data_IF_300582320861
#
_entry.id   IF_300582320861
#
_cell.length_a   1.000
_cell.length_b   1.000
_cell.length_c   1.000
_cell.angle_alpha   90.00
_cell.angle_beta   90.00
_cell.angle_gamma   90.00
#
_symmetry.space_group_name_H-M   'P 1'
#
loop_
_entity.id
_entity.type
_entity.pdbx_description
1 polymer ?
#
# COMPACT_ATOMS: atom_id res chain seq x y z
N UNK A 1 -14.20 2.01 -57.73
CA UNK A 1 -12.86 1.70 -56.81
C UNK A 1 -12.63 3.11 -55.80
N UNK A 2 -12.60 4.73 -56.02
CA UNK A 2 -12.32 5.27 -54.67
C UNK A 2 -13.73 5.23 -53.38
N UNK A 3 -14.46 4.71 -53.62
CA UNK A 3 -15.31 4.49 -52.24
C UNK A 3 -14.21 3.44 -52.09
N UNK A 4 -14.28 2.44 -52.09
CA UNK A 4 -13.56 1.42 -51.28
C UNK A 4 -12.47 1.77 -50.42
N UNK A 5 -11.45 2.50 -51.10
CA UNK A 5 -9.79 3.16 -50.64
C UNK A 5 -10.80 3.80 -49.60
N UNK A 6 -11.47 4.65 -49.57
CA UNK A 6 -12.44 5.72 -48.30
C UNK A 6 -12.50 5.13 -47.02
N UNK A 7 -13.45 3.94 -47.30
CA UNK A 7 -13.85 2.95 -46.11
C UNK A 7 -13.26 1.92 -45.72
N UNK A 8 -11.58 1.87 -46.69
CA UNK A 8 -10.56 0.73 -45.87
C UNK A 8 -9.50 2.11 -45.24
N UNK A 9 -9.33 3.10 -45.46
CA UNK A 9 -8.76 4.15 -44.71
C UNK A 9 -9.66 4.18 -43.69
N UNK A 10 -10.87 5.09 -43.49
CA UNK A 10 -11.81 4.99 -42.51
C UNK A 10 -11.68 3.96 -41.08
N UNK A 11 -11.90 2.48 -41.72
CA UNK A 11 -11.80 1.57 -41.38
C UNK A 11 -10.56 1.49 -40.08
N UNK A 12 -9.23 1.71 -40.92
CA UNK A 12 -8.24 1.72 -40.12
C UNK A 12 -7.69 2.61 -39.07
N UNK A 13 -8.00 3.86 -39.54
CA UNK A 13 -8.40 4.57 -38.34
C UNK A 13 -8.84 4.82 -37.51
N UNK A 14 -10.38 4.10 -37.63
CA UNK A 14 -10.99 3.73 -36.31
C UNK A 14 -10.46 2.42 -35.27
N UNK A 15 -9.77 1.67 -35.92
CA UNK A 15 -9.33 0.29 -35.35
C UNK A 15 -7.88 0.98 -34.59
N UNK A 16 -7.18 2.27 -35.10
CA UNK A 16 -6.20 2.49 -34.42
C UNK A 16 -6.78 3.94 -33.39
N UNK A 17 -7.52 4.62 -33.61
CA UNK A 17 -7.65 4.90 -32.75
C UNK A 17 -8.56 4.19 -31.87
N UNK A 18 -9.07 2.81 -31.42
CA UNK A 18 -9.50 2.10 -30.60
C UNK A 18 -8.52 1.55 -30.17
N UNK A 19 -7.24 0.94 -30.48
CA UNK A 19 -6.40 0.36 -30.47
C UNK A 19 -5.72 1.72 -29.33
N UNK A 20 -5.24 2.60 -29.60
CA UNK A 20 -4.41 4.10 -28.70
C UNK A 20 -5.52 4.04 -27.59
N UNK A 21 -7.04 4.31 -27.71
CA UNK A 21 -7.59 4.21 -26.62
C UNK A 21 -7.21 3.74 -25.26
N UNK A 22 -7.70 1.87 -26.03
CA UNK A 22 -7.48 0.81 -24.51
C UNK A 22 -6.63 1.01 -24.03
N UNK A 23 -5.15 1.50 -24.81
CA UNK A 23 -3.90 1.28 -24.41
C UNK A 23 -3.87 2.59 -23.12
N UNK A 24 -4.19 3.74 -23.97
CA UNK A 24 -4.28 4.64 -23.01
C UNK A 24 -5.45 4.17 -21.20
N UNK A 25 -6.72 4.05 -21.51
CA UNK A 25 -7.23 3.57 -20.41
C UNK A 25 -6.36 2.66 -19.40
N UNK A 26 -6.13 1.41 -19.97
CA UNK A 26 -4.87 0.80 -19.72
C UNK A 26 -3.62 1.37 -18.87
N UNK A 27 -2.92 2.63 -19.07
CA UNK A 27 -1.78 3.02 -18.98
C UNK A 27 -2.55 3.75 -17.47
N UNK A 28 -3.39 4.72 -17.89
CA UNK A 28 -3.72 6.09 -17.13
C UNK A 28 -5.08 5.75 -16.11
N UNK A 29 -5.79 4.78 -16.01
CA UNK A 29 -6.62 4.66 -15.30
C UNK A 29 -6.59 2.89 -14.66
N UNK A 30 -5.79 2.38 -15.26
CA UNK A 30 -5.28 1.01 -14.89
C UNK A 30 -4.15 1.13 -14.21
N UNK A 31 -3.49 1.73 -14.29
CA UNK A 31 -1.63 1.77 -13.82
C UNK A 31 -1.21 0.77 -14.24
N UNK A 32 -1.26 0.01 -14.81
CA UNK A 32 -0.44 -1.24 -15.97
C UNK A 32 0.86 -0.47 -16.36
N UNK A 33 1.88 -0.82 -15.83
CA UNK A 33 3.32 -0.23 -16.66
C UNK A 33 3.16 -0.38 -17.66
N UNK A 34 4.00 0.07 -18.74
CA UNK A 34 4.46 0.33 -19.86
C UNK A 34 5.71 -0.59 -20.29
N UNK A 35 6.50 -0.85 -19.37
CA UNK A 35 7.91 -1.43 -19.25
C UNK A 35 7.86 -3.03 -18.54
N UNK A 36 8.37 -4.09 -19.01
CA UNK A 36 8.58 -4.86 -17.96
C UNK A 36 9.58 -4.79 -16.60
N UNK A 37 10.39 -3.60 -17.02
CA UNK A 37 11.72 -3.17 -16.15
C UNK A 37 10.67 -2.43 -14.78
N UNK A 38 9.47 -2.04 -14.30
CA UNK A 38 9.06 -1.19 -13.34
C UNK A 38 9.40 -2.15 -12.44
N UNK A 39 9.77 -2.29 -10.92
CA UNK A 39 9.31 -2.69 -9.39
C UNK A 39 8.87 -1.94 -9.17
N UNK A 40 8.15 -2.24 -8.05
CA UNK A 40 7.96 -2.07 -6.96
C UNK A 40 8.22 -2.66 -5.56
N UNK A 41 8.29 -1.75 -4.72
CA UNK A 41 8.16 -2.22 -3.36
C UNK A 41 7.46 -3.19 -3.05
N UNK A 42 7.99 -4.28 -2.04
CA UNK A 42 7.51 -5.42 -1.88
C UNK A 42 7.81 -5.57 -0.08
N UNK A 43 7.12 -4.80 0.85
CA UNK A 43 7.55 -4.96 1.86
C UNK A 43 7.47 -6.29 2.66
N UNK A 44 8.22 -7.05 3.46
CA UNK A 44 8.08 -8.03 4.60
C UNK A 44 7.94 -7.97 5.72
N UNK A 45 6.57 -7.63 6.23
CA UNK A 45 6.81 -7.35 7.56
C UNK A 45 7.04 -8.72 8.88
N UNK A 46 7.74 -8.75 9.64
CA UNK A 46 7.20 -9.63 10.69
C UNK A 46 7.32 -8.90 12.27
N UNK A 47 6.08 -9.10 12.42
CA UNK A 47 5.85 -9.16 14.17
C UNK A 47 6.33 -10.18 15.30
N UNK A 48 7.12 -10.25 15.87
CA UNK A 48 7.54 -11.55 16.56
C UNK A 48 6.88 -11.16 18.28
N UNK A 49 6.04 -12.04 18.69
CA UNK A 49 5.62 -11.83 20.10
C UNK A 49 6.41 -12.46 21.14
N UNK A 50 6.71 -12.64 21.86
CA UNK A 50 7.19 -13.47 22.84
C UNK A 50 7.02 -13.02 24.36
N UNK A 51 6.36 -13.85 25.35
CA UNK A 51 6.29 -14.11 26.46
C UNK A 51 6.30 -15.34 27.60
N UNK A 52 6.16 -15.21 29.09
CA UNK A 52 6.49 -16.18 29.53
C UNK A 52 5.13 -16.68 29.48
N UNK A 53 4.57 -18.03 29.61
CA UNK A 53 3.33 -18.64 29.81
C UNK A 53 3.34 -19.20 31.45
N UNK A 54 2.17 -18.62 32.05
CA UNK A 54 1.75 -19.56 33.31
C UNK A 54 1.20 -20.49 33.36
N UNK A 55 2.20 -21.58 33.57
CA UNK A 55 1.38 -23.24 33.57
C UNK A 55 0.24 -23.19 34.07
N UNK A 56 -0.34 -22.62 34.92
CA UNK A 56 -1.28 -22.82 35.92
C UNK A 56 -2.96 -22.51 34.78
N UNK A 57 -2.61 -21.23 34.34
CA UNK A 57 -4.04 -20.49 33.64
C UNK A 57 -3.94 -20.95 31.85
N UNK A 58 -5.00 -20.93 31.54
CA UNK A 58 -5.47 -20.47 29.89
C UNK A 58 -4.54 -19.37 29.81
N UNK A 59 -3.77 -19.46 28.59
CA UNK A 59 -3.52 -18.17 27.75
C UNK A 59 -4.06 -17.78 26.79
N UNK A 60 -4.44 -16.57 26.54
CA UNK A 60 -5.09 -15.60 25.27
C UNK A 60 -4.16 -14.63 25.46
N UNK A 61 -3.88 -14.40 24.12
CA UNK A 61 -2.81 -13.17 23.48
C UNK A 61 -3.32 -12.10 22.66
N UNK A 62 -3.69 -11.16 22.50
CA UNK A 62 -4.16 -10.27 21.48
C UNK A 62 -3.35 -9.45 21.44
N UNK A 63 -3.44 -9.22 19.74
CA UNK A 63 -2.34 -8.26 19.11
C UNK A 63 -3.17 -7.58 18.20
N UNK A 64 -3.12 -5.94 17.80
CA UNK A 64 -3.45 -5.31 16.81
C UNK A 64 -2.88 -5.96 15.70
N UNK A 65 -3.51 -5.80 14.44
CA UNK A 65 -3.32 -5.87 13.17
C UNK A 65 -3.18 -4.77 12.34
N UNK A 66 -2.62 -4.42 11.37
CA UNK A 66 -2.93 -3.37 10.39
C UNK A 66 -4.20 -3.52 9.74
N UNK A 67 -5.22 -2.76 9.70
CA UNK A 67 -6.28 -2.75 9.01
C UNK A 67 -5.33 -2.57 7.47
N UNK A 68 -6.29 -3.22 6.24
CA UNK A 68 -6.23 -3.37 5.48
C UNK A 68 -6.52 -2.17 4.47
N UNK A 69 -5.36 -1.16 4.66
CA UNK A 69 -5.73 0.55 4.51
C UNK A 69 -5.68 0.66 2.47
N UNK A 70 -6.27 1.88 2.63
CA UNK A 70 -5.96 2.58 0.81
C UNK A 70 -5.26 2.39 0.09
N UNK A 71 -3.86 2.68 1.13
CA UNK A 71 -2.77 3.21 0.63
C UNK A 71 -1.54 1.99 0.71
N UNK A 72 -2.20 0.50 1.29
CA UNK A 72 -1.37 -0.77 0.82
C UNK A 72 -2.46 -2.23 0.41
N UNK A 73 -2.04 -2.97 0.06
CA UNK A 73 -2.61 -3.89 -0.29
C UNK A 73 -1.98 -5.10 0.04
N UNK A 74 -2.23 -5.89 1.24
CA UNK A 74 -1.73 -7.44 1.88
C UNK A 74 -1.83 -8.30 0.52
N UNK A 75 -0.73 -8.94 0.27
CA UNK A 75 -0.69 -10.22 -0.66
C UNK A 75 -0.33 -11.79 0.39
N UNK A 76 -0.16 -11.43 1.22
CA UNK A 76 -0.06 -12.22 2.03
C UNK A 76 -0.15 -12.22 3.75
N UNK A 77 -1.24 -13.19 4.18
CA UNK A 77 -1.00 -12.67 5.87
C UNK A 77 -0.67 -14.23 6.31
N UNK A 78 -0.24 -14.14 7.63
CA UNK A 78 0.12 -15.25 8.33
C UNK A 78 0.74 -14.94 9.25
N UNK A 79 -0.47 -16.35 10.27
CA UNK A 79 -0.54 -16.38 11.62
C UNK A 79 0.20 -18.04 12.38
N UNK A 80 1.77 -17.49 12.72
CA UNK A 80 2.29 -18.67 12.85
C UNK A 80 2.36 -18.92 14.47
N UNK A 81 1.66 -19.81 14.93
CA UNK A 81 2.21 -20.46 16.42
C UNK A 81 2.32 -21.97 16.64
N UNK A 82 2.78 -22.17 17.40
CA UNK A 82 2.88 -23.73 17.95
C UNK A 82 1.58 -24.39 19.26
N UNK A 83 0.50 -24.97 18.86
CA UNK A 83 -0.22 -25.45 20.05
C UNK A 83 -1.42 -24.35 20.44
N UNK A 84 -1.67 -23.30 19.26
CA UNK A 84 -2.55 -22.18 19.26
C UNK A 84 -3.83 -21.95 18.80
N UNK A 85 -4.86 -21.90 18.80
CA UNK A 85 -6.03 -21.69 17.99
C UNK A 85 -5.96 -20.16 17.75
N UNK A 86 -6.59 -19.43 16.50
CA UNK A 86 -5.49 -18.29 15.92
C UNK A 86 -7.62 -17.77 15.55
N UNK A 87 -7.69 -16.66 15.73
CA UNK A 87 -9.09 -16.10 15.48
C UNK A 87 -8.62 -14.35 15.37
N UNK A 88 -9.28 -13.91 14.01
CA UNK A 88 -8.80 -12.28 14.02
C UNK A 88 -10.56 -11.55 13.83
N UNK A 89 -10.66 -11.07 14.91
CA UNK A 89 -11.46 -10.18 14.76
C UNK A 89 -11.58 -8.23 14.42
N UNK A 90 -12.65 -7.72 13.80
CA UNK A 90 -12.93 -6.57 13.38
C UNK A 90 -13.56 -5.80 14.03
N UNK A 91 -13.23 -4.09 15.19
CA UNK A 91 -14.26 -3.71 15.91
C UNK A 91 -13.44 -2.13 15.97
N UNK A 92 -14.47 -1.43 15.62
CA UNK A 92 -13.94 0.00 15.20
C UNK A 92 -13.07 0.29 14.21
N UNK A 93 -12.81 -0.15 12.88
CA UNK A 93 -11.88 -0.13 12.15
C UNK A 93 -10.44 -0.51 12.23
N UNK A 94 -10.21 -1.23 13.08
CA UNK A 94 -9.07 -1.99 13.80
C UNK A 94 -9.13 -3.29 13.43
N UNK A 95 -8.20 -4.31 13.51
CA UNK A 95 -8.16 -5.87 13.58
C UNK A 95 -7.42 -5.97 15.41
N UNK A 96 -8.17 -7.49 15.41
CA UNK A 96 -7.13 -7.39 16.17
C UNK A 96 -7.13 -9.19 15.97
N UNK A 97 -5.09 -9.79 16.23
CA UNK A 97 -5.76 -10.96 16.08
C UNK A 97 -5.37 -12.06 17.84
N UNK A 98 -6.11 -13.06 18.21
CA UNK A 98 -6.21 -13.59 19.27
C UNK A 98 -5.87 -15.12 18.94
N UNK A 99 -4.44 -15.49 19.84
CA UNK A 99 -4.12 -16.64 20.09
C UNK A 99 -4.74 -17.15 21.29
N UNK A 100 -5.20 -18.16 21.49
CA UNK A 100 -5.30 -18.91 22.71
C UNK A 100 -5.16 -20.38 22.44
N UNK A 101 -4.45 -20.64 23.88
CA UNK A 101 -4.18 -22.08 24.12
C UNK A 101 -4.97 -22.67 25.74
N UNK A 102 -5.34 -23.44 25.71
CA UNK A 102 -5.57 -24.37 27.03
C UNK A 102 -5.05 -24.75 28.33
N UNK A 103 -3.70 -24.66 27.77
CA UNK A 103 -2.67 -24.82 28.43
C UNK A 103 -0.89 -24.41 27.95
N UNK A 104 -0.61 -23.54 28.16
CA UNK A 104 1.30 -23.58 27.73
C UNK A 104 1.68 -22.83 28.96
N UNK A 105 3.36 -23.27 28.76
CA UNK A 105 4.28 -23.16 29.69
C UNK A 105 5.68 -22.37 29.27
N UNK A 106 6.46 -21.91 30.37
CA UNK A 106 7.87 -21.12 29.87
C UNK A 106 7.91 -20.34 28.82
N UNK A 107 8.79 -20.20 28.18
CA UNK A 107 8.78 -19.10 27.07
C UNK A 107 7.78 -19.77 25.80
N UNK A 108 7.46 -18.44 26.07
CA UNK A 108 6.24 -18.54 24.07
C UNK A 108 6.56 -17.82 22.99
N UNK A 109 6.84 -18.22 22.02
CA UNK A 109 7.09 -17.37 20.90
C UNK A 109 5.60 -17.51 19.90
N UNK A 110 5.28 -16.31 19.21
CA UNK A 110 4.25 -16.46 18.51
C UNK A 110 4.57 -15.30 17.13
N UNK A 111 4.32 -15.62 15.71
CA UNK A 111 4.84 -14.98 14.89
C UNK A 111 3.33 -14.37 14.16
N UNK A 112 3.39 -12.98 13.66
CA UNK A 112 2.60 -12.28 12.72
C UNK A 112 3.55 -11.93 11.61
N UNK A 113 2.91 -12.64 10.13
CA UNK A 113 3.53 -11.89 8.90
C UNK A 113 2.76 -11.29 8.41
N UNK A 114 3.51 -10.48 7.53
CA UNK A 114 2.74 -9.60 6.60
C UNK A 114 3.41 -9.26 5.19
N UNK A 115 3.34 -9.41 4.17
CA UNK A 115 3.69 -8.89 2.80
C UNK A 115 2.68 -8.04 2.05
N UNK A 116 3.01 -6.99 2.28
CA UNK A 116 2.37 -5.83 1.11
C UNK A 116 3.07 -5.42 0.53
N UNK A 117 2.04 -4.39 -0.46
CA UNK A 117 2.65 -3.39 -1.41
C UNK A 117 1.29 -2.20 -1.16
N UNK A 118 2.38 -1.20 -2.19
CA UNK A 118 1.21 0.09 -2.31
C UNK A 118 0.40 -0.40 -2.98
N UNK A 119 -1.20 0.31 -3.07
CA UNK A 119 -1.77 0.31 -3.48
C UNK A 119 -2.23 1.34 -4.98
N UNK A 120 -2.20 1.40 -5.92
CA UNK A 120 -2.29 2.49 -6.99
C UNK A 120 -3.62 2.75 -7.53
N UNK A 121 -4.48 2.58 -6.87
CA UNK A 121 -6.10 2.30 -7.18
C UNK A 121 -6.59 3.64 -6.34
N UNK A 122 -7.35 4.47 -7.30
CA UNK A 122 -7.84 5.93 -6.90
C UNK A 122 -9.15 5.47 -6.15
N UNK A 123 -9.72 4.43 -5.81
CA UNK A 123 -11.34 4.01 -5.27
C UNK A 123 -11.36 4.99 -4.05
N UNK A 124 -12.03 5.83 -4.38
CA UNK A 124 -12.97 6.59 -3.52
C UNK A 124 -13.99 5.80 -2.51
N UNK A 125 -13.52 5.28 -1.26
CA UNK A 125 -14.12 4.59 0.09
C UNK A 125 -14.85 5.37 0.41
N UNK A 126 -16.02 5.19 0.83
CA UNK A 126 -16.73 6.18 1.47
C UNK A 126 -15.98 6.10 3.01
N UNK A 127 -15.76 6.89 3.43
CA UNK A 127 -14.96 7.13 4.88
C UNK A 127 -16.03 7.17 6.39
N UNK A 128 -16.09 6.95 7.01
CA UNK A 128 -17.03 7.01 7.89
C UNK A 128 -16.25 7.28 8.55
N UNK A 129 -17.51 8.62 9.14
CA UNK A 129 -16.89 10.14 10.27
C UNK A 129 -16.89 9.25 11.40
N UNK A 130 -16.34 10.02 12.12
CA UNK A 130 -15.65 9.72 13.74
C UNK A 130 -17.48 9.35 14.86
N UNK A 131 -16.99 8.90 15.70
CA UNK A 131 -18.62 8.73 16.93
C UNK A 131 -18.17 10.22 17.63
N UNK A 132 -19.02 11.24 17.75
CA UNK A 132 -18.74 11.88 18.84
C UNK A 132 -18.29 11.88 20.09
N UNK A 133 -17.21 12.14 20.60
CA UNK A 133 -17.53 11.86 22.08
C UNK A 133 -17.87 13.27 22.60
N UNK A 134 -18.30 12.90 23.94
CA UNK A 134 -19.16 14.46 24.75
C UNK A 134 -17.14 15.09 25.63
N UNK A 135 -17.58 15.81 25.45
CA UNK A 135 -16.30 16.46 25.64
C UNK A 135 -15.68 15.86 27.28
N UNK A 136 -14.74 16.09 27.21
CA UNK A 136 -13.79 16.01 28.52
C UNK A 136 -14.07 16.60 29.17
N UNK A 137 -14.96 16.22 30.69
CA UNK A 137 -15.00 17.12 32.04
C UNK A 137 -14.29 17.42 32.62
N UNK A 138 -13.53 18.76 32.41
CA UNK A 138 -12.36 19.58 33.08
C UNK A 138 -13.02 20.30 34.23
N UNK A 139 -12.55 20.40 35.84
CA UNK A 139 -12.62 21.14 36.72
C UNK A 139 -12.22 22.24 37.26
N UNK A 140 -11.47 23.16 38.10
CA UNK A 140 -10.97 24.04 38.47
C UNK A 140 -9.58 24.52 37.86
N UNK A 141 -8.46 24.51 38.22
CA UNK A 141 -7.37 25.22 37.16
C UNK A 141 -6.88 25.14 36.15
N UNK A 142 -7.32 23.36 35.93
CA UNK A 142 -6.86 22.74 34.86
C UNK A 142 -7.81 23.52 33.88
N UNK A 143 -8.97 23.56 33.77
CA UNK A 143 -10.27 24.35 33.33
C UNK A 143 -9.87 25.75 33.09
N UNK A 144 -9.16 26.58 33.24
CA UNK A 144 -8.75 27.73 33.64
C UNK A 144 -7.82 28.30 32.59
N UNK A 145 -6.86 27.15 32.60
CA UNK A 145 -5.25 26.95 31.64
C UNK A 145 -6.15 26.60 30.54
N UNK A 146 -7.04 25.43 30.22
CA UNK A 146 -7.28 24.67 29.00
C UNK A 146 -7.98 26.18 28.10
N UNK A 147 -9.02 27.06 28.90
CA UNK A 147 -9.57 27.98 28.43
C UNK A 147 -8.50 29.04 28.03
N UNK A 148 -8.01 29.17 28.67
CA UNK A 148 -6.57 30.28 28.35
C UNK A 148 -5.89 30.17 27.16
N UNK A 149 -5.62 29.09 26.98
CA UNK A 149 -4.99 28.08 25.68
C UNK A 149 -5.62 28.12 24.54
N UNK A 150 -6.77 28.15 24.89
CA UNK A 150 -7.94 27.87 23.70
C UNK A 150 -8.52 29.52 22.69
N UNK A 151 -8.34 30.67 23.69
CA UNK A 151 -8.33 32.09 23.47
C UNK A 151 -7.26 32.51 21.85
N UNK A 152 -6.24 32.22 21.91
CA UNK A 152 -5.16 32.20 21.21
C UNK A 152 -5.37 31.55 20.06
N UNK A 153 -5.48 29.90 20.31
CA UNK A 153 -5.73 28.90 19.46
C UNK A 153 -7.11 29.48 18.24
N UNK A 154 -7.76 29.80 18.71
CA UNK A 154 -9.15 30.31 18.24
C UNK A 154 -8.86 31.53 16.79
N UNK A 155 -8.13 32.34 17.66
CA UNK A 155 -7.66 33.40 16.63
C UNK A 155 -6.67 33.48 16.08
N UNK A 156 -5.78 32.50 15.87
CA UNK A 156 -4.97 31.56 14.83
C UNK A 156 -5.04 30.76 13.83
N UNK A 157 -6.71 30.09 14.13
CA UNK A 157 -7.49 29.02 13.25
C UNK A 157 -8.30 29.18 12.44
N UNK A 158 -8.59 28.90 11.02
CA UNK A 158 -9.60 29.15 9.58
C UNK A 158 -10.39 28.00 10.14
N UNK A 159 -9.82 26.61 10.26
CA UNK A 159 -10.46 25.60 9.82
C UNK A 159 -10.26 24.81 11.00
N UNK A 160 -10.93 23.78 10.73
CA UNK A 160 -10.07 22.45 11.88
C UNK A 160 -8.69 22.22 11.32
N UNK A 161 -7.94 22.52 10.12
CA UNK A 161 -7.00 21.83 10.24
C UNK A 161 -5.87 22.59 10.76
N UNK A 162 -6.06 23.84 10.46
CA UNK A 162 -4.96 25.05 11.22
C UNK A 162 -5.36 24.98 12.71
N UNK A 163 -6.93 24.97 12.92
CA UNK A 163 -7.14 24.76 14.33
C UNK A 163 -6.30 23.60 15.33
N UNK A 164 -6.08 22.30 14.85
CA UNK A 164 -5.15 21.01 15.06
C UNK A 164 -4.16 21.30 15.13
N UNK A 165 -3.34 21.84 14.29
CA UNK A 165 -1.85 22.76 13.94
C UNK A 165 -1.44 23.67 15.18
N UNK A 166 -2.14 24.20 15.42
CA UNK A 166 -2.34 25.44 16.36
C UNK A 166 -2.00 24.47 17.62
N UNK A 167 -3.05 23.82 17.97
CA UNK A 167 -3.23 22.82 18.84
C UNK A 167 -1.80 22.67 20.00
N UNK A 168 -1.52 22.03 18.37
CA UNK A 168 -0.57 20.66 18.90
C UNK A 168 0.81 22.19 19.07
N UNK A 169 1.19 22.42 18.16
CA UNK A 169 2.14 23.75 18.48
C UNK A 169 2.26 24.33 20.02
N UNK A 170 0.85 25.12 20.35
CA UNK A 170 0.67 25.71 21.54
C UNK A 170 1.13 24.35 23.03
N UNK A 171 0.92 22.99 22.73
CA UNK A 171 0.75 22.06 23.79
C UNK A 171 2.65 21.73 23.43
N UNK A 172 3.27 21.63 22.54
CA UNK A 172 4.88 21.37 22.69
C UNK A 172 5.52 22.81 22.81
N UNK A 173 5.01 24.27 23.11
CA UNK A 173 5.56 25.12 23.89
C UNK A 173 5.55 24.71 25.43
N UNK A 174 6.46 24.35 25.76
CA UNK A 174 7.03 23.86 26.77
C UNK A 174 6.94 24.93 28.46
N UNK A 175 7.61 26.46 27.65
CA UNK A 175 7.63 27.67 28.24
C UNK A 175 6.29 27.95 28.54
N UNK A 176 5.23 28.12 28.46
CA UNK A 176 3.81 28.44 28.51
C UNK A 176 3.48 27.56 29.91
N UNK A 177 2.93 28.65 30.75
CA UNK A 177 2.66 27.76 32.63
C UNK A 177 1.50 27.03 32.31
N UNK A 178 0.40 27.45 31.77
CA UNK A 178 -0.82 26.63 31.63
C UNK A 178 -0.28 25.68 30.92
N UNK A 179 0.64 25.36 29.60
CA UNK A 179 1.02 24.15 29.31
C UNK A 179 1.81 22.94 30.46
N UNK A 180 2.41 23.71 31.48
CA UNK A 180 3.14 22.99 32.07
C UNK A 180 1.89 22.34 33.48
N UNK A 181 0.92 23.17 33.47
CA UNK A 181 0.02 22.73 34.48
C UNK A 181 -0.95 21.44 33.86
N UNK A 182 -1.06 21.59 32.91
CA UNK A 182 -2.08 20.78 32.20
C UNK A 182 -0.96 19.28 31.63
N UNK A 183 0.20 19.37 31.44
CA UNK A 183 1.08 18.65 31.16
C UNK A 183 1.49 17.61 32.70
N UNK A 184 1.24 18.37 34.29
CA UNK A 184 1.31 17.78 35.47
C UNK A 184 2.75 17.25 35.35
N UNK A 185 3.54 17.94 34.95
CA UNK A 185 5.29 17.45 34.57
C UNK A 185 5.96 16.07 33.90
N UNK A 186 4.81 15.62 33.48
CA UNK A 186 4.62 14.75 32.46
C UNK A 186 4.86 14.99 30.97
N UNK A 187 5.91 14.90 29.93
CA UNK A 187 6.42 15.49 28.99
C UNK A 187 6.29 14.59 27.30
N UNK A 188 5.48 13.42 28.16
CA UNK A 188 5.60 12.30 27.68
C UNK A 188 4.97 12.64 25.99
N UNK A 189 5.22 11.87 25.18
CA UNK A 189 3.81 11.79 23.98
C UNK A 189 2.75 11.53 24.07
N UNK A 190 2.36 10.47 24.63
CA UNK A 190 0.89 10.03 25.09
C UNK A 190 0.29 11.18 26.02
N UNK A 191 0.90 11.81 27.17
CA UNK A 191 0.41 12.70 28.13
C UNK A 191 0.29 13.95 27.03
N UNK A 192 1.23 14.55 26.61
CA UNK A 192 0.83 15.21 25.30
C UNK A 192 -0.21 14.98 24.27
N UNK A 193 -0.57 14.37 24.08
CA UNK A 193 -1.79 13.58 22.91
C UNK A 193 -3.04 13.26 24.35
N UNK A 194 -3.08 13.44 24.99
CA UNK A 194 -4.20 13.92 25.90
C UNK A 194 -4.19 14.60 26.17
N UNK A 195 -3.32 15.79 26.27
CA UNK A 195 -3.98 17.54 26.35
C UNK A 195 -4.19 18.22 25.57
N UNK A 196 -3.49 17.29 24.26
CA UNK A 196 -3.96 17.59 22.64
C UNK A 196 -5.59 17.59 22.69
N UNK A 197 -5.79 16.20 23.33
CA UNK A 197 -7.45 15.61 22.72
C UNK A 197 -8.21 16.60 23.54
N UNK A 198 -7.66 16.44 25.19
CA UNK A 198 -8.43 17.62 25.89
C UNK A 198 -8.82 18.31 25.32
N UNK A 199 -7.79 19.34 24.83
CA UNK A 199 -8.23 20.88 23.60
C UNK A 199 -8.88 20.86 23.14
N UNK A 200 -9.12 19.89 21.70
CA UNK A 200 -9.84 19.42 20.83
C UNK A 200 -11.22 18.79 20.93
N UNK A 201 -11.63 18.24 22.97
CA UNK A 201 -12.76 17.86 22.61
C UNK A 201 -13.45 18.74 23.00
N UNK A 202 -13.20 20.21 24.07
CA UNK A 202 -13.72 21.68 24.35
C UNK A 202 -13.73 22.49 23.21
N UNK A 203 -13.25 22.20 21.81
CA UNK A 203 -13.96 23.06 20.57
C UNK A 203 -15.02 22.17 20.14
N UNK A 204 -15.08 20.33 20.59
CA UNK A 204 -15.87 19.40 19.63
C UNK A 204 -15.18 19.42 17.72
N UNK A 205 -13.71 19.12 18.37
CA UNK A 205 -13.02 18.99 16.98
C UNK A 205 -12.95 17.01 17.52
N UNK A 206 -12.90 16.06 16.73
CA UNK A 206 -12.70 14.44 17.10
C UNK A 206 -11.48 14.64 16.69
N UNK A 207 -11.02 13.74 17.65
CA UNK A 207 -9.45 13.75 17.46
C UNK A 207 -9.37 12.14 17.98
N UNK A 208 -8.60 10.96 17.20
CA UNK A 208 -7.62 10.25 17.51
C UNK A 208 -6.60 9.92 17.09
N UNK A 209 -6.00 9.16 18.51
CA UNK A 209 -4.51 8.51 18.33
C UNK A 209 -4.40 7.36 17.10
N UNK A 210 -3.25 7.91 16.29
CA UNK A 210 -2.95 7.06 15.74
C UNK A 210 -1.89 6.22 15.79
N UNK A 211 -1.59 4.79 15.38
CA UNK A 211 -0.12 3.95 15.77
C UNK A 211 0.42 3.68 14.54
N UNK A 212 1.76 4.01 14.18
CA UNK A 212 2.26 3.68 13.23
C UNK A 212 3.43 3.01 13.22
N UNK A 213 3.85 2.25 12.12
CA UNK A 213 5.50 1.01 12.07
C UNK A 213 5.66 2.41 10.58
N UNK A 214 6.74 2.84 11.05
CA UNK A 214 7.63 3.16 9.93
C UNK A 214 8.46 2.14 8.69
N UNK A 215 8.21 1.99 7.72
CA UNK A 215 8.49 0.94 6.51
C UNK A 215 10.16 1.36 6.35
N UNK A 216 11.70 1.15 7.39
CA UNK A 216 12.27 0.83 7.15
C UNK A 216 13.15 -0.31 6.83
N UNK A 217 14.20 -0.99 6.07
CA UNK A 217 14.62 -2.90 6.15
C UNK A 217 15.66 -2.59 7.08
N UNK A 218 15.95 -3.48 7.38
CA UNK A 218 17.26 -3.80 8.50
C UNK A 218 16.99 -3.75 9.77
N UNK A 219 16.15 -2.65 10.23
CA UNK A 219 16.44 -1.98 11.49
C UNK A 219 15.10 -2.31 12.21
N UNK A 220 15.31 -2.69 13.88
CA UNK A 220 14.02 -3.14 14.47
C UNK A 220 13.08 -1.63 14.63
N UNK A 221 11.74 -1.86 14.88
CA UNK A 221 11.04 -0.63 14.43
C UNK A 221 10.14 -0.57 15.84
N UNK A 222 9.55 0.44 16.22
CA UNK A 222 8.90 0.27 17.34
C UNK A 222 7.74 1.28 16.79
N UNK A 223 6.68 1.28 17.11
CA UNK A 223 5.01 1.72 16.85
C UNK A 223 5.45 3.40 17.35
N UNK A 224 4.91 4.31 16.40
CA UNK A 224 5.32 5.83 16.68
C UNK A 224 3.59 6.24 16.87
N UNK A 225 3.91 7.34 17.33
CA UNK A 225 2.36 7.87 17.61
C UNK A 225 2.02 8.77 16.79
N UNK A 226 0.92 8.84 15.78
CA UNK A 226 0.29 10.11 15.39
C UNK A 226 -1.02 10.50 15.81
N UNK A 227 -1.44 11.96 14.99
CA UNK A 227 -2.76 12.32 15.83
C UNK A 227 -3.58 12.42 14.06
N UNK A 228 -4.84 11.94 14.53
CA UNK A 228 -5.87 11.95 13.54
C UNK A 228 -7.19 12.64 13.75
N UNK A 229 -7.92 14.06 13.12
CA UNK A 229 -8.82 14.36 13.19
C UNK A 229 -9.70 14.76 12.37
N UNK A 230 -11.07 14.59 11.91
CA UNK A 230 -11.28 14.88 11.38
C UNK A 230 -12.37 15.75 10.66
N UNK A 231 -12.26 16.26 9.01
CA UNK A 231 -12.60 17.87 8.97
C UNK A 231 -13.72 17.97 8.56
N UNK A 232 -14.76 17.00 8.49
CA UNK A 232 -15.96 16.79 8.34
C UNK A 232 -16.37 15.55 6.70
N UNK A 233 -15.57 15.56 6.11
CA UNK A 233 -15.00 14.94 4.71
C UNK A 233 -13.95 13.97 4.68
N UNK A 234 -13.14 14.31 5.44
CA UNK A 234 -11.96 13.22 5.26
C UNK A 234 -10.97 13.39 6.65
N UNK A 235 -10.14 12.23 6.91
CA UNK A 235 -9.22 11.93 8.35
C UNK A 235 -8.14 12.88 7.35
N UNK A 236 -7.88 13.87 8.76
CA UNK A 236 -6.00 14.68 8.20
C UNK A 236 -5.10 13.91 9.66
N UNK A 237 -4.21 13.86 9.20
CA UNK A 237 -2.97 13.30 9.91
C UNK A 237 -2.11 14.25 10.70
N UNK A 238 -2.00 14.42 11.88
CA UNK A 238 -0.97 15.29 12.47
C UNK A 238 0.62 14.90 12.93
N UNK A 239 1.47 15.36 12.54
CA UNK A 239 2.55 15.26 13.62
C UNK A 239 2.30 15.76 14.84
N UNK A 240 2.71 14.54 16.08
CA UNK A 240 2.18 15.23 17.11
C UNK A 240 3.53 16.34 18.23
N UNK A 241 4.82 16.39 16.87
CA UNK A 241 5.82 16.99 17.72
C UNK A 241 6.11 18.44 17.04
N UNK A 242 5.37 18.42 15.95
CA UNK A 242 6.16 19.77 14.87
C UNK A 242 4.39 20.19 14.77
N UNK A 243 3.12 19.59 14.74
CA UNK A 243 1.68 19.61 14.38
C UNK A 243 1.77 20.16 12.64
N UNK A 244 2.38 19.52 12.06
CA UNK A 244 2.58 19.48 10.49
C UNK A 244 1.87 18.30 10.29
N UNK A 245 0.28 18.80 8.75
CA UNK A 245 -0.61 17.90 8.48
C UNK A 245 0.31 16.92 7.31
N UNK A 246 -0.76 15.81 7.28
CA UNK A 246 0.30 14.96 6.64
C UNK A 246 0.91 13.19 7.22
N UNK A 247 0.74 12.79 6.55
CA UNK A 247 1.44 11.30 7.44
C UNK A 247 2.18 10.80 6.44
N UNK A 248 3.61 10.60 6.46
CA UNK A 248 4.90 10.43 5.34
C UNK A 248 4.68 8.63 4.58
N UNK A 249 4.59 8.71 3.72
CA UNK A 249 4.20 7.83 2.72
C UNK A 249 4.81 6.28 3.38
N UNK A 250 6.08 6.45 4.11
CA UNK A 250 6.71 5.29 4.81
C UNK A 250 5.94 4.84 5.77
N UNK A 251 5.31 5.69 6.09
CA UNK A 251 4.66 5.11 7.30
C UNK A 251 3.07 3.85 6.87
N UNK A 252 3.21 3.06 7.40
CA UNK A 252 2.16 2.01 7.81
C UNK A 252 1.08 1.82 9.08
N UNK A 253 0.03 2.49 8.58
CA UNK A 253 -0.66 2.38 10.27
C UNK A 253 -0.76 1.44 10.92
N UNK A 254 -1.09 0.97 12.12
CA UNK A 254 -1.04 -0.32 12.32
C UNK A 254 -2.64 -0.46 13.31
N UNK A 255 -2.76 0.41 14.32
CA UNK A 255 -4.34 0.43 14.86
C UNK A 255 -4.59 2.39 15.15
N UNK A 256 -5.73 2.38 15.03
CA UNK A 256 -5.85 3.29 15.77
C UNK A 256 -6.73 3.21 17.53
N UNK A 257 -6.78 4.41 18.30
CA UNK A 257 -7.02 4.38 19.87
C UNK A 257 -5.89 4.27 20.92
N UNK A 258 -6.44 4.43 22.06
CA UNK A 258 -5.67 3.94 23.20
C UNK A 258 -5.30 3.54 23.48
N UNK A 259 -5.80 1.44 23.69
CA UNK A 259 -5.09 0.28 24.00
C UNK A 259 -4.06 0.20 23.35
N UNK A 260 -3.14 -0.53 24.19
CA UNK A 260 -1.84 -0.92 24.22
C UNK A 260 -1.80 -1.85 22.51
N UNK A 261 -0.65 -2.37 22.18
CA UNK A 261 -0.25 -2.64 20.81
C UNK A 261 -0.85 -4.71 21.60
N UNK A 262 -0.54 -4.77 22.75
CA UNK A 262 -0.31 -6.24 22.98
C UNK A 262 -1.30 -6.67 24.09
N UNK A 263 -1.98 -7.18 24.53
CA UNK A 263 -2.56 -7.81 25.76
C UNK A 263 -2.49 -9.22 25.99
N UNK A 264 -1.75 -9.71 27.21
CA UNK A 264 -1.64 -11.18 27.36
C UNK A 264 -2.41 -11.22 28.59
N UNK A 265 -2.97 -12.10 28.91
CA UNK A 265 -3.90 -12.94 29.85
C UNK A 265 -3.05 -14.73 29.72
N UNK A 266 -2.85 -15.05 31.22
CA UNK A 266 -1.98 -16.09 31.47
C UNK A 266 -0.74 -16.36 31.47
N UNK A 267 0.02 -14.52 30.92
CA UNK A 267 1.28 -14.60 30.67
C UNK A 267 2.08 -13.54 31.07
N UNK A 268 3.57 -13.36 31.14
CA UNK A 268 3.84 -12.20 31.83
C UNK A 268 5.23 -11.58 30.55
N UNK A 269 5.90 -10.42 31.05
CA UNK A 269 6.99 -10.36 30.25
C UNK A 269 6.80 -10.01 28.56
N UNK A 270 5.17 -9.74 28.27
CA UNK A 270 5.12 -9.68 26.68
C UNK A 270 6.31 -8.84 26.36
N UNK A 271 6.61 -9.31 25.24
CA UNK A 271 7.30 -8.05 24.06
C UNK A 271 7.11 -8.40 22.85
N UNK A 272 6.78 -7.29 22.06
CA UNK A 272 6.70 -7.42 20.56
C UNK A 272 7.70 -6.75 19.70
N UNK A 273 8.60 -7.20 18.75
CA UNK A 273 9.77 -6.98 18.11
C UNK A 273 9.30 -7.23 16.80
N UNK A 274 9.26 -5.89 15.91
CA UNK A 274 9.40 -6.01 14.28
C UNK A 274 10.72 -5.85 13.56
N UNK A 275 10.55 -6.81 12.51
CA UNK A 275 11.31 -6.92 11.95
C UNK A 275 11.00 -6.59 10.19
N UNK A 276 11.56 -5.81 9.75
CA UNK A 276 11.25 -5.52 8.10
C UNK A 276 12.39 -5.95 6.96
N UNK A 277 11.72 -6.75 6.03
CA UNK A 277 12.55 -6.11 4.84
C UNK A 277 12.00 -5.81 3.57
N UNK A 278 12.74 -5.06 2.58
CA UNK A 278 12.56 -4.49 1.45
C UNK A 278 12.89 -5.39 0.31
N UNK A 279 12.16 -6.10 -0.65
CA UNK A 279 12.54 -6.58 -1.59
C UNK A 279 11.94 -6.19 -3.21
N UNK A 280 12.17 -6.02 -4.27
CA UNK A 280 11.30 -6.03 -5.27
C UNK A 280 10.84 -6.83 -6.17
N UNK A 281 9.95 -6.41 -6.33
CA UNK A 281 9.13 -6.95 -7.77
C UNK A 281 8.68 -6.68 -8.63
N UNK A 282 8.88 -7.47 -9.50
CA UNK A 282 8.19 -6.73 -11.29
C UNK A 282 6.81 -6.19 -10.32
N UNK A 283 6.42 -5.17 -10.90
CA UNK A 283 5.38 -4.22 -11.38
C UNK A 283 4.37 -5.20 -11.72
N UNK A 284 4.36 -5.91 -13.14
CA UNK A 284 3.52 -6.56 -13.82
C UNK A 284 2.80 -7.81 -13.07
N UNK A 285 4.26 -8.62 -12.30
CA UNK A 285 3.97 -9.75 -11.20
C UNK A 285 3.11 -9.11 -9.88
N UNK A 286 3.18 -8.66 -9.46
CA UNK A 286 2.82 -7.86 -8.49
C UNK A 286 1.70 -7.51 -8.93
N UNK A 287 1.05 -6.72 -9.68
CA UNK A 287 -0.31 -6.56 -10.37
C UNK A 287 -1.02 -7.47 -10.27
N UNK A 288 -0.76 -8.82 -10.94
CA UNK A 288 -1.25 -10.02 -10.67
C UNK A 288 -1.77 -10.77 -9.35
N UNK A 289 -0.79 -10.94 -8.30
CA UNK A 289 -0.43 -11.45 -7.41
C UNK A 289 -1.89 -9.94 -6.41
N UNK A 290 -2.43 -9.28 -6.78
CA UNK A 290 -3.01 -7.94 -6.28
C UNK A 290 -4.34 -8.00 -6.78
N UNK A 291 -4.41 -8.23 -7.90
CA UNK A 291 -6.10 -8.70 -8.78
C UNK A 291 -6.35 -10.19 -7.82
N UNK A 292 -5.52 -11.52 -8.10
CA UNK A 292 -6.02 -12.38 -7.66
C UNK A 292 -6.63 -12.34 -5.77
N UNK A 293 -6.32 -11.45 -5.11
CA UNK A 293 -6.77 -11.10 -3.76
C UNK A 293 -7.97 -10.04 -3.73
N UNK A 294 -8.24 -9.67 -4.92
CA UNK A 294 -9.27 -8.25 -5.05
C UNK A 294 -10.62 -8.97 -5.57
N UNK A 295 -10.85 -10.27 -6.38
CA UNK A 295 -12.02 -10.47 -7.08
C UNK A 295 -12.13 -9.89 -8.40
N UNK A 296 -11.09 -9.23 -8.90
CA UNK A 296 -11.28 -8.20 -10.08
C UNK A 296 -11.02 -8.92 -11.17
N UNK A 297 -11.71 -9.41 -12.03
CA UNK A 297 -11.91 -10.06 -13.17
C UNK A 297 -11.26 -9.79 -14.18
N UNK A 298 -10.67 -8.66 -14.15
CA UNK A 298 -9.98 -8.03 -15.55
C UNK A 298 -8.63 -8.41 -16.11
N UNK A 299 -8.15 -9.65 -14.94
CA UNK A 299 -6.63 -9.86 -15.47
C UNK A 299 -7.12 -11.16 -16.00
N UNK A 300 -8.09 -12.08 -16.18
CA UNK A 300 -8.52 -13.51 -16.39
C UNK A 300 -8.43 -13.22 -18.15
N UNK A 301 -8.77 -11.97 -18.88
CA UNK A 301 -9.04 -11.40 -20.06
C UNK A 301 -7.94 -11.26 -20.49
N UNK A 302 -6.70 -10.72 -19.60
CA UNK A 302 -5.13 -10.13 -20.10
C UNK A 302 -3.97 -11.40 -20.58
N UNK A 303 -3.66 -11.05 -21.48
CA UNK A 303 -2.40 -11.94 -21.96
C UNK A 303 -1.69 -12.56 -20.34
N UNK A 304 -1.11 -11.55 -19.63
CA UNK A 304 -0.82 -11.90 -18.17
C UNK A 304 -1.10 -13.02 -17.33
N UNK A 305 -2.65 -12.94 -17.62
CA UNK A 305 -3.28 -14.21 -16.42
C UNK A 305 -2.95 -15.96 -17.41
N UNK A 306 -2.50 -15.46 -18.63
CA UNK A 306 -1.68 -16.94 -19.01
C UNK A 306 -0.82 -17.39 -18.48
N UNK A 307 -0.63 -18.60 -18.25
CA UNK A 307 1.34 -19.43 -17.74
C UNK A 307 2.28 -18.74 -19.02
N UNK A 308 3.55 -18.34 -18.55
CA UNK A 308 4.66 -17.67 -19.04
C UNK A 308 5.26 -18.50 -20.28
N UNK A 309 5.04 -19.83 -20.58
CA UNK A 309 5.03 -20.59 -21.98
C UNK A 309 4.21 -20.00 -23.10
N UNK A 310 2.91 -19.79 -22.64
CA UNK A 310 1.72 -19.38 -23.22
C UNK A 310 1.90 -18.02 -24.02
N UNK A 311 2.27 -17.12 -22.53
CA UNK A 311 2.74 -15.46 -23.07
C UNK A 311 4.09 -15.88 -24.17
N UNK A 312 4.74 -15.96 -23.73
CA UNK A 312 6.08 -16.30 -25.04
C UNK A 312 5.15 -16.33 -26.69
N UNK A 313 4.24 -17.76 -26.59
CA UNK A 313 4.10 -18.07 -27.85
C UNK A 313 3.26 -16.91 -28.48
N UNK A 314 2.39 -16.42 -27.44
CA UNK A 314 1.53 -15.14 -27.67
C UNK A 314 2.59 -13.83 -27.88
N UNK A 315 3.57 -13.72 -27.64
CA UNK A 315 3.96 -12.27 -27.53
C UNK A 315 5.04 -12.18 -29.58
N UNK A 316 5.03 -13.91 -29.55
CA UNK A 316 5.39 -13.73 -30.73
C UNK A 316 4.59 -13.87 -32.22
N UNK A 317 3.49 -14.26 -31.45
CA UNK A 317 1.84 -14.39 -32.96
C UNK A 317 1.82 -13.07 -32.31
N UNK A 318 1.98 -11.96 -32.29
CA UNK A 318 1.37 -10.05 -32.11
C UNK A 318 2.92 -9.84 -32.51
N UNK A 319 3.88 -10.61 -32.67
CA UNK A 319 5.06 -9.67 -33.86
C UNK A 319 4.91 -10.00 -35.28
N UNK A 320 4.78 -11.49 -35.39
CA UNK A 320 4.53 -11.50 -36.73
C UNK A 320 3.53 -10.21 -37.59
N UNK A 321 2.52 -9.69 -37.28
CA UNK A 321 2.03 -8.60 -38.05
C UNK A 321 2.43 -7.32 -37.92
N UNK A 322 2.94 -7.01 -36.95
CA UNK A 322 3.84 -5.53 -36.77
C UNK A 322 5.65 -6.33 -37.54
N UNK A 323 6.10 -7.41 -37.63
CA UNK A 323 6.95 -7.38 -39.04
C UNK A 323 6.58 -6.99 -40.15
N UNK A 324 5.29 -7.99 -40.57
CA UNK A 324 4.65 -7.81 -41.51
C UNK A 324 4.48 -6.14 -42.09
N UNK A 325 4.17 -5.50 -41.09
CA UNK A 325 3.53 -3.88 -41.14
C UNK A 325 4.91 -3.30 -41.77
N UNK A 326 5.98 -3.63 -40.95
CA UNK A 326 7.25 -2.64 -41.05
C UNK A 326 7.76 -3.13 -42.58
N UNK A 327 7.77 -4.49 -42.95
CA UNK A 327 8.02 -4.71 -44.15
C UNK A 327 7.57 -3.96 -45.24
N UNK A 328 5.83 -3.94 -45.28
CA UNK A 328 5.36 -2.98 -45.91
C UNK A 328 5.76 -2.06 -46.21
N UNK A 329 5.77 -1.18 -45.25
CA UNK A 329 6.33 0.14 -45.30
C UNK A 329 7.56 0.68 -45.81
N UNK A 330 8.50 -0.12 -45.39
CA UNK A 330 10.05 -0.70 -46.22
C UNK A 330 9.92 -0.58 -47.98
N UNK A 331 9.14 -1.49 -47.92
CA UNK A 331 8.68 -1.88 -49.39
C UNK A 331 7.87 -0.47 -50.33
N UNK A 332 6.93 -0.18 -49.55
CA UNK A 332 6.08 0.66 -50.06
C UNK A 332 6.85 2.37 -50.00
N UNK A 333 7.59 2.72 -49.32
CA UNK A 333 7.86 3.91 -48.80
C UNK A 333 9.63 4.20 -49.22
N UNK A 334 10.46 3.16 -49.12
CA UNK A 334 12.06 2.91 -49.33
C UNK A 334 12.37 2.27 -50.55
N UNK A 335 11.20 1.53 -51.00
CA UNK A 335 11.43 1.01 -52.49
C UNK A 335 12.19 -0.52 -52.41
N UNK A 336 11.99 -0.86 -50.93
CA UNK A 336 13.29 -2.16 -51.06
C UNK A 336 12.51 -3.52 -51.35
N UNK A 337 13.25 -3.92 -52.25
CA UNK A 337 12.18 -4.89 -52.83
C UNK A 337 12.60 -6.38 -52.42
N UNK A 338 11.93 -6.98 -51.54
CA UNK A 338 11.92 -8.02 -50.62
C UNK A 338 11.50 -9.60 -51.36
N UNK A 339 11.70 -11.12 -51.04
CA UNK A 339 11.06 -11.74 -51.60
C UNK A 339 9.83 -12.46 -51.08
N UNK A 340 8.69 -11.42 -50.80
CA UNK A 340 7.27 -11.68 -50.50
C UNK A 340 7.35 -10.76 -49.07
N UNK A 341 6.15 -10.62 -49.07
CA UNK A 341 6.28 -9.96 -47.49
C UNK A 341 6.35 -10.91 -46.31
N UNK A 342 5.96 -11.90 -46.02
CA UNK A 342 6.20 -13.06 -45.29
C UNK A 342 7.50 -13.18 -44.57
N UNK A 343 8.35 -13.66 -45.77
CA UNK A 343 9.48 -14.61 -45.63
C UNK A 343 10.87 -14.08 -44.81
N UNK A 344 10.94 -12.21 -44.67
CA UNK A 344 11.63 -11.71 -44.24
C UNK A 344 11.65 -11.69 -42.72
N UNK A 345 10.22 -11.98 -42.65
CA UNK A 345 9.45 -12.08 -41.36
C UNK A 345 10.18 -13.04 -40.34
N UNK A 346 9.24 -14.37 -40.98
CA UNK A 346 9.86 -16.17 -40.72
C UNK A 346 11.14 -15.90 -40.24
N UNK A 347 12.34 -15.62 -41.56
CA UNK A 347 13.40 -15.58 -40.75
C UNK A 347 13.93 -14.52 -39.69
N UNK A 348 13.64 -13.98 -39.23
CA UNK A 348 14.18 -12.94 -38.35
C UNK A 348 13.52 -13.79 -37.28
N UNK A 349 12.32 -14.36 -37.37
CA UNK A 349 11.80 -14.75 -36.29
C UNK A 349 12.74 -16.65 -35.64
N UNK A 350 12.97 -16.67 -36.94
CA UNK A 350 14.17 -18.12 -37.03
C UNK A 350 15.05 -17.36 -36.30
N UNK A 351 15.54 -16.60 -36.66
CA UNK A 351 17.08 -16.22 -36.21
C UNK A 351 16.74 -15.89 -34.68
N UNK A 352 15.50 -15.36 -34.28
CA UNK A 352 15.57 -15.08 -33.08
C UNK A 352 15.83 -16.51 -32.07
N UNK A 353 15.24 -17.60 -32.34
CA UNK A 353 15.15 -18.73 -31.89
C UNK A 353 16.91 -19.41 -32.10
N UNK A 354 17.53 -19.35 -32.88
CA UNK A 354 19.04 -20.04 -33.38
C UNK A 354 19.89 -19.07 -33.02
N UNK A 355 19.57 -17.67 -32.38
CA UNK A 355 20.54 -16.41 -32.51
C UNK A 355 20.84 -16.40 -33.45
N UNK A 356 21.18 -14.96 -33.53
CA UNK A 356 21.34 -14.44 -35.17
C UNK A 356 23.37 -15.13 -35.71
N UNK A 357 23.92 -15.10 -35.23
CA UNK A 357 25.24 -15.58 -36.14
C UNK A 357 25.23 -17.27 -36.03
N UNK A 358 24.47 -17.75 -35.64
CA UNK A 358 24.02 -19.55 -35.97
C UNK A 358 23.02 -19.56 -36.87
N UNK A 359 22.52 -18.39 -36.77
CA UNK A 359 20.91 -18.46 -38.41
C UNK A 359 21.77 -17.85 -38.75
N UNK A 360 22.46 -17.11 -38.84
CA UNK A 360 23.27 -16.44 -40.72
C UNK A 360 23.84 -17.58 -41.34
N UNK A 361 24.77 -18.76 -40.23
CA UNK A 361 25.40 -19.30 -40.74
C UNK A 361 24.75 -20.86 -41.58
N UNK A 362 23.64 -20.99 -40.89
CA UNK A 362 22.61 -21.79 -41.16
C UNK A 362 21.92 -21.66 -42.59
N UNK A 363 21.45 -20.31 -42.41
CA UNK A 363 20.55 -20.13 -43.93
C UNK A 363 21.40 -19.78 -44.83
N UNK A 364 23.17 -19.23 -44.59
CA UNK A 364 23.85 -19.17 -45.89
C UNK A 364 24.11 -20.91 -46.41
N UNK A 365 24.33 -22.05 -45.47
CA UNK A 365 24.61 -23.29 -45.35
C UNK A 365 23.36 -23.94 -46.45
N UNK A 366 21.99 -23.66 -45.86
CA UNK A 366 20.79 -24.23 -46.82
C UNK A 366 20.41 -23.35 -48.17
N UNK A 367 20.89 -22.39 -48.35
CA UNK A 367 20.76 -21.58 -49.68
C UNK A 367 21.48 -21.54 -50.55
N UNK A 368 22.97 -21.93 -49.90
CA UNK A 368 24.46 -22.71 -50.70
C UNK A 368 24.06 -23.85 -51.25
N UNK A 369 23.51 -25.04 -50.37
CA UNK A 369 22.96 -26.12 -50.91
C UNK A 369 21.57 -26.30 -51.95
N UNK A 370 20.81 -25.31 -51.64
CA UNK A 370 19.55 -25.46 -52.69
C UNK A 370 19.39 -24.57 -53.87
N UNK A 371 20.45 -24.12 -54.19
CA UNK A 371 20.66 -23.28 -55.39
C UNK A 371 22.43 -24.39 -56.43
#
# INVERSE_FOLDING_TARGET
MRSLTLHLKVLITVLVLLGVAVTAYQIFFLGIPVTEDETDDLWNIDAKVEFVASAKDPVKVQMFVPPLSRDYVSLNESFISNNYGVSVNRADGNRKVTWSARRASGNQTLYYRLVLTKRYSNEKTTIKGPTFRDSLAVEGPEKIAAEALMAPIRQHSADVETFVSETIKRVNNLNDDNVKLLLAGDTSALNKAKVIDLLLSIAHVPMEKVHTIRLVADTPQTPELWLRSFNGNDWLYFNPDTGEQGLPSDRLLWWTGDDNLITVDGGKKANVTFSMNNSEMNAIRLAKLTDENTDADFLEYSLYGLPLQTQQTFMIMVMIPIGVLVILVLRNLIGIQTLGTFTPVLIALAFRETQLGFGIMLFTVITALGL
#
